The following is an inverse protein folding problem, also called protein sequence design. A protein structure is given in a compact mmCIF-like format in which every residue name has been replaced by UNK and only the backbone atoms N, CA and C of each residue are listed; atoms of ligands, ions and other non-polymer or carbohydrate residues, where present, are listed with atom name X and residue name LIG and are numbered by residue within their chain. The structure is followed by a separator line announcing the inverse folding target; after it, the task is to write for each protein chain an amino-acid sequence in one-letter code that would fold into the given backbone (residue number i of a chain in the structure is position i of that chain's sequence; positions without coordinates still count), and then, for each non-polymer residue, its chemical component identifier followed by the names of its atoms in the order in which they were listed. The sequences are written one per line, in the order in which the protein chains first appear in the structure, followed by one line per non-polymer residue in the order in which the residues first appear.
data_IF_504709267206
#
_entry.id   IF_504709267206
#
_cell.length_a   1.000
_cell.length_b   1.000
_cell.length_c   1.000
_cell.angle_alpha   90.00
_cell.angle_beta   90.00
_cell.angle_gamma   90.00
#
_symmetry.space_group_name_H-M   'P 1'
#
loop_
_entity.id
_entity.type
_entity.pdbx_description
1 polymer ?
#
# COMPACT_ATOMS: atom_id res chain seq x y z
N UNK A 1 5.21 -7.09 6.24
CA UNK A 1 4.93 -6.53 5.55
C UNK A 1 4.05 -7.06 4.28
N UNK A 2 3.36 -6.63 4.02
CA UNK A 2 2.54 -6.51 2.54
C UNK A 2 1.94 -5.09 2.31
N UNK A 3 3.34 -4.93 1.33
CA UNK A 3 2.99 -3.99 0.31
C UNK A 3 2.43 -4.18 -0.68
N UNK A 4 2.07 -5.19 -1.38
CA UNK A 4 0.99 -5.23 -2.60
C UNK A 4 -0.51 -4.80 -2.10
N UNK A 5 -0.69 -5.08 -0.99
CA UNK A 5 -2.35 -4.74 -0.57
C UNK A 5 -1.96 -3.67 -0.04
N UNK A 6 -0.91 -2.67 -0.10
CA UNK A 6 -0.98 -1.58 0.42
C UNK A 6 -1.29 -0.81 -0.78
N UNK A 7 -0.53 -0.92 -1.76
CA UNK A 7 -0.79 -0.27 -3.28
C UNK A 7 -2.04 -0.61 -3.94
N UNK A 8 -2.59 -1.91 -3.49
CA UNK A 8 -3.72 -2.13 -3.92
C UNK A 8 -4.94 -1.24 -3.19
N UNK A 9 -4.59 -0.86 -1.85
CA UNK A 9 -5.62 -0.33 -1.23
C UNK A 9 -5.37 1.17 -2.14
N UNK A 10 -4.47 2.31 -1.84
CA UNK A 10 -4.28 3.24 -2.12
C UNK A 10 -4.55 3.78 -3.80
N UNK A 11 -4.63 2.65 -4.95
CA UNK A 11 -4.89 2.84 -6.50
C UNK A 11 -6.28 2.73 -6.07
N UNK A 12 -7.01 1.77 -5.20
CA UNK A 12 -8.52 1.60 -5.28
C UNK A 12 -9.18 2.70 -4.61
N UNK A 13 -8.49 3.34 -3.85
CA UNK A 13 -8.76 4.58 -2.98
C UNK A 13 -9.06 5.97 -4.20
N UNK A 14 -8.00 5.68 -5.40
CA UNK A 14 -7.91 6.88 -6.21
C UNK A 14 -8.38 6.77 -7.68
N UNK A 15 -9.51 5.48 -7.62
CA UNK A 15 -10.11 5.36 -8.23
C UNK A 15 -9.80 5.03 -9.85
N UNK A 16 -8.56 4.11 -9.69
CA UNK A 16 -7.61 3.77 -10.84
C UNK A 16 -7.26 1.73 -10.79
N UNK A 17 -7.37 2.32 -11.99
CA UNK A 17 -7.65 0.65 -12.78
C UNK A 17 -6.03 -0.02 -12.58
N UNK A 18 -6.13 -1.50 -12.20
CA UNK A 18 -4.40 -1.64 -12.31
C UNK A 18 -3.66 -1.43 -13.53
N UNK A 19 -4.07 -1.44 -14.64
CA UNK A 19 -3.85 -0.67 -15.87
C UNK A 19 -3.52 0.78 -15.98
N UNK A 20 -4.17 1.46 -15.59
CA UNK A 20 -4.14 2.90 -15.19
C UNK A 20 -2.71 2.81 -14.43
N UNK A 21 -2.78 2.20 -13.24
CA UNK A 21 -1.48 2.72 -12.40
C UNK A 21 -0.14 1.90 -13.24
N UNK A 22 -0.68 0.70 -14.02
CA UNK A 22 0.60 0.33 -14.83
C UNK A 22 1.06 1.21 -15.52
N UNK A 23 0.26 1.62 -16.63
CA UNK A 23 0.34 2.71 -17.38
C UNK A 23 1.30 3.99 -17.16
N UNK A 24 0.94 4.31 -16.16
CA UNK A 24 1.24 5.53 -15.00
C UNK A 24 2.80 5.39 -15.11
N UNK A 25 3.43 4.62 -14.44
CA UNK A 25 4.66 4.56 -13.73
C UNK A 25 5.38 3.72 -14.61
N UNK A 26 4.62 3.16 -15.93
CA UNK A 26 5.47 2.57 -17.01
C UNK A 26 5.98 0.94 -16.99
N UNK A 27 4.66 0.53 -16.29
CA UNK A 27 5.02 -1.10 -16.07
C UNK A 27 3.32 -1.77 -16.77
N UNK A 28 3.45 -2.90 -17.15
CA UNK A 28 2.53 -3.62 -17.70
C UNK A 28 1.32 -4.14 -16.60
N UNK A 29 0.05 -3.96 -17.10
CA UNK A 29 -1.13 -4.18 -15.76
C UNK A 29 -0.36 -5.72 -15.06
N UNK A 30 -0.33 -6.96 -15.92
CA UNK A 30 -0.08 -8.20 -15.12
C UNK A 30 1.64 -7.96 -14.12
N UNK A 31 2.42 -6.97 -14.76
CA UNK A 31 3.08 -6.54 -13.63
C UNK A 31 3.08 -5.91 -12.38
N UNK A 32 1.95 -4.74 -12.23
CA UNK A 32 1.18 -4.57 -11.50
C UNK A 32 0.36 -5.36 -10.77
N UNK A 33 -0.72 -6.47 -11.00
CA UNK A 33 -0.47 -7.40 -10.54
C UNK A 33 0.41 -8.24 -9.68
N UNK A 34 1.14 -8.46 -10.63
CA UNK A 34 2.15 -9.02 -9.59
C UNK A 34 2.79 -8.38 -8.48
N UNK A 35 2.57 -6.70 -8.45
CA UNK A 35 3.28 -6.66 -7.46
C UNK A 35 2.04 -6.51 -6.36
N UNK A 36 1.17 -6.23 -6.88
CA UNK A 36 0.00 -5.95 -5.40
C UNK A 36 -0.73 -7.23 -4.89
N UNK A 37 -0.31 -8.65 -5.72
CA UNK A 37 -0.33 -10.12 -5.04
C UNK A 37 0.86 -10.62 -4.57
N UNK A 38 1.73 -10.08 -4.58
CA UNK A 38 3.30 -9.71 -3.45
C UNK A 38 4.31 -11.03 -4.45
N UNK A 39 3.58 -11.27 -5.54
CA UNK A 39 4.69 -12.12 -6.90
C UNK A 39 5.82 -11.50 -7.06
N UNK A 40 6.09 -10.00 -7.12
CA UNK A 40 6.93 -9.05 -7.25
C UNK A 40 7.11 -8.18 -6.27
N UNK A 41 8.71 -8.05 -6.16
CA UNK A 41 8.09 -6.74 -4.72
C UNK A 41 8.95 -5.72 -6.03
N UNK A 42 8.66 -4.51 -5.73
CA UNK A 42 8.75 -3.17 -6.56
C UNK A 42 10.07 -2.76 -6.09
N UNK A 43 10.88 -2.21 -6.83
CA UNK A 43 12.09 -1.40 -6.60
C UNK A 43 11.65 -0.19 -6.12
N UNK A 44 12.75 0.45 -5.32
CA UNK A 44 12.60 1.44 -5.04
C UNK A 44 11.99 2.51 -5.69
N UNK A 45 12.55 2.58 -7.10
CA UNK A 45 12.01 3.88 -8.14
C UNK A 45 10.67 3.68 -8.46
N UNK A 46 9.95 2.09 -8.39
CA UNK A 46 8.44 2.07 -8.87
C UNK A 46 7.91 2.81 -7.11
N UNK A 47 8.53 2.37 -6.16
CA UNK A 47 7.72 2.45 -5.10
C UNK A 47 7.74 4.22 -5.09
N UNK A 48 8.53 4.95 -5.43
CA UNK A 48 8.69 5.88 -5.68
C UNK A 48 7.38 6.75 -7.15
N UNK A 49 8.00 6.07 -7.97
CA UNK A 49 6.89 6.54 -9.19
C UNK A 49 5.18 6.16 -8.88
N UNK A 50 5.05 5.14 -7.60
CA UNK A 50 3.73 4.33 -7.18
C UNK A 50 2.91 5.68 -6.29
N UNK A 51 4.28 6.07 -5.36
CA UNK A 51 3.65 7.74 -4.63
C UNK A 51 3.32 8.72 -5.12
N UNK A 52 4.15 9.10 -6.45
CA UNK A 52 4.02 10.16 -7.46
C UNK A 52 2.58 10.09 -8.01
N UNK A 53 2.50 9.00 -8.28
CA UNK A 53 0.78 8.80 -8.72
C UNK A 53 -0.21 8.94 -8.64
N UNK A 54 0.05 8.20 -7.16
CA UNK A 54 -0.68 8.15 -6.24
C UNK A 54 -1.40 9.57 -4.93
N UNK A 55 -0.46 10.35 -5.28
CA UNK A 55 0.04 11.91 -4.61
C UNK A 55 0.05 11.75 -3.25
N UNK A 56 0.61 10.38 -2.47
CA UNK A 56 0.65 10.01 -1.01
C UNK A 56 2.38 9.76 -1.03
N UNK A 57 2.50 10.48 0.37
CA UNK A 57 3.69 10.60 1.11
C UNK A 57 4.19 9.17 0.84
N UNK A 58 5.26 8.36 1.06
CA UNK A 58 6.02 7.12 1.04
C UNK A 58 5.78 6.32 2.35
N UNK A 59 5.39 7.34 3.56
CA UNK A 59 5.32 6.83 4.94
C UNK A 59 3.76 6.42 4.81
N UNK A 60 3.17 6.65 3.72
CA UNK A 60 1.27 6.33 3.64
C UNK A 60 1.96 5.17 3.51
N UNK A 61 1.93 4.90 2.44
CA UNK A 61 2.15 3.58 1.89
C UNK A 61 2.65 2.39 2.64
N UNK A 62 3.90 2.72 3.55
CA UNK A 62 4.43 1.63 4.56
C UNK A 62 3.75 1.55 5.82
N UNK A 63 3.28 2.75 6.36
CA UNK A 63 2.09 2.45 7.34
C UNK A 63 1.35 1.55 6.99
N UNK A 64 0.14 1.58 5.48
CA UNK A 64 -0.66 0.57 5.23
C UNK A 64 -0.09 -0.63 5.06
N UNK A 65 1.04 -0.84 4.72
CA UNK A 65 2.11 -2.46 4.49
C UNK A 65 2.65 -3.19 5.67
N UNK A 66 2.49 -2.31 6.76
CA UNK A 66 2.81 -3.27 8.40
C UNK A 66 1.64 -4.54 8.31
N UNK A 67 2.13 -5.25 8.87
CA UNK A 67 1.58 -6.55 9.35
C UNK A 67 1.74 -7.12 10.80
N UNK A 68 0.75 -7.45 11.33
CA UNK A 68 1.26 -7.95 12.99
C UNK A 68 2.22 -8.29 12.68
N UNK A 69 2.57 -9.73 11.70
CA UNK A 69 4.16 -10.09 12.03
C UNK A 69 5.39 -9.46 12.06
N UNK A 70 5.30 -8.02 11.50
CA UNK A 70 6.87 -7.06 11.66
C UNK A 70 6.43 -6.15 13.10
N UNK A 71 5.80 -6.68 13.63
CA UNK A 71 5.58 -5.91 15.02
C UNK A 71 6.57 -6.82 16.46
N UNK A 72 7.37 -6.39 16.85
CA UNK A 72 7.86 -7.29 18.14
C UNK A 72 6.58 -7.57 19.01
N UNK A 73 6.53 -8.39 19.61
CA UNK A 73 6.07 -9.83 20.48
C UNK A 73 5.28 -8.51 21.30
N UNK A 74 6.15 -8.36 21.94
CA UNK A 74 5.90 -7.35 23.42
C UNK A 74 5.36 -5.75 22.82
N UNK A 75 5.17 -5.57 21.96
CA UNK A 75 4.34 -4.44 21.09
C UNK A 75 2.90 -4.62 20.40
N UNK A 76 3.00 -5.92 20.04
CA UNK A 76 1.08 -5.89 19.31
C UNK A 76 0.02 -6.02 19.84
N UNK A 77 0.11 -5.82 21.46
CA UNK A 77 -0.94 -5.23 21.86
C UNK A 77 -1.12 -4.14 21.68
N UNK A 78 -0.20 -3.03 21.38
CA UNK A 78 -0.08 -1.52 21.55
C UNK A 78 -0.55 -1.71 19.87
N UNK A 79 -0.22 -2.47 18.89
CA UNK A 79 -0.71 -2.31 17.38
C UNK A 79 -1.83 -2.51 17.15
N UNK A 80 -2.28 -3.41 17.94
CA UNK A 80 -3.85 -4.21 17.44
C UNK A 80 -5.02 -2.83 18.33
N UNK A 81 -3.92 -2.32 19.21
CA UNK A 81 -5.31 -1.49 20.13
C UNK A 81 -5.27 -0.18 19.69
N UNK A 82 -4.32 0.32 19.07
CA UNK A 82 -4.06 1.79 18.70
C UNK A 82 -3.92 1.70 16.91
N UNK A 83 -3.19 1.19 16.69
CA UNK A 83 -1.99 1.38 15.16
C UNK A 83 -3.31 0.92 14.48
N UNK A 84 -4.09 -0.12 14.32
CA UNK A 84 -4.41 -0.85 13.65
C UNK A 84 -6.27 -0.60 13.31
N UNK A 85 -7.01 0.32 14.36
CA UNK A 85 -7.65 0.81 14.38
C UNK A 85 -8.00 2.40 13.67
N UNK A 86 -6.93 2.99 14.08
CA UNK A 86 -6.53 4.47 13.51
C UNK A 86 -6.28 4.11 12.11
N UNK A 87 -5.42 3.21 11.65
CA UNK A 87 -5.25 2.90 10.53
C UNK A 87 -6.52 2.59 9.65
N UNK A 88 -7.45 1.49 9.96
CA UNK A 88 -8.64 1.18 9.41
C UNK A 88 -9.66 2.53 9.51
N UNK A 89 -9.32 3.49 10.35
CA UNK A 89 -10.38 4.51 10.08
C UNK A 89 -10.08 5.56 9.03
N UNK A 90 -8.65 5.98 9.46
CA UNK A 90 -7.97 5.98 8.13
C UNK A 90 -8.39 6.34 6.53
N UNK A 91 -8.42 4.83 6.31
CA UNK A 91 -8.50 3.72 5.23
C UNK A 91 -10.20 4.50 4.74
N UNK A 92 -10.68 4.18 5.67
CA UNK A 92 -12.35 4.45 5.65
C UNK A 92 -12.64 6.30 4.99
N UNK A 93 -11.97 7.27 6.05
CA UNK A 93 -12.24 7.99 5.42
C UNK A 93 -11.09 8.65 3.76
N UNK A 94 -10.18 8.06 3.56
CA UNK A 94 -9.62 7.98 1.95
C UNK A 94 -10.68 7.37 1.13
N UNK A 95 -11.21 5.75 1.65
CA UNK A 95 -11.97 5.66 0.16
C UNK A 95 -13.54 6.56 0.38
N UNK A 96 -13.78 7.47 0.95
CA UNK A 96 -15.35 8.50 0.83
C UNK A 96 -15.16 9.52 -0.17
#
# INVERSE_FOLDING_TARGET
MDLGKAIKTMRVSKGLTQRQLGKAIGCSETNMLFMETGRTFPRKSKIDAICKVLEIPMSYLLMFSITPDDIPEDKQSLYTSIVEPMRNEFIRELLR
#
